data_IF_071098793226
#
_entry.id   IF_071098793226
#
_cell.length_a   1.000
_cell.length_b   1.000
_cell.length_c   1.000
_cell.angle_alpha   90.00
_cell.angle_beta   90.00
_cell.angle_gamma   90.00
#
_symmetry.space_group_name_H-M   'P 1'
#
loop_
_entity.id
_entity.type
_entity.pdbx_description
1 polymer ?
#
# COMPACT_ATOMS: atom_id res chain seq x y z
N UNK A 1 -7.03 -1.47 -11.73
CA UNK A 1 -7.15 -0.66 -11.20
C UNK A 1 -8.58 -1.42 -9.95
N UNK A 2 -9.52 -1.95 -10.28
CA UNK A 2 -10.48 -3.10 -9.26
C UNK A 2 -9.82 -4.19 -9.39
N UNK A 3 -8.85 -5.15 -10.21
CA UNK A 3 -8.51 -5.97 -9.40
C UNK A 3 -6.67 -5.84 -8.88
N UNK A 4 -5.98 -4.68 -9.18
CA UNK A 4 -5.29 -4.54 -8.35
C UNK A 4 -5.58 -4.40 -7.00
N UNK A 5 -6.02 -3.43 -6.54
CA UNK A 5 -6.82 -3.25 -5.49
C UNK A 5 -7.06 -4.58 -4.47
N UNK A 6 -7.31 -5.53 -5.06
CA UNK A 6 -7.78 -6.91 -4.68
C UNK A 6 -6.79 -7.57 -4.04
N UNK A 7 -5.47 -7.82 -5.08
CA UNK A 7 -4.25 -8.39 -4.47
C UNK A 7 -3.67 -7.55 -3.53
N UNK A 8 -3.70 -6.70 -3.68
CA UNK A 8 -2.93 -5.71 -1.81
C UNK A 8 -4.10 -6.04 -1.06
N UNK A 9 -5.13 -5.96 -0.91
CA UNK A 9 -5.31 -6.59 0.13
C UNK A 9 -5.32 -7.91 0.53
N UNK A 10 -5.43 -8.83 0.02
CA UNK A 10 -4.85 -10.39 0.09
C UNK A 10 -3.48 -10.94 0.44
N UNK A 11 -2.95 -9.47 0.86
CA UNK A 11 -1.73 -10.01 1.32
C UNK A 11 -1.78 -10.79 2.79
N UNK A 12 -0.54 -11.75 3.08
CA UNK A 12 -1.10 -12.71 4.00
C UNK A 12 -0.80 -12.02 5.54
N UNK A 13 0.08 -10.73 5.66
CA UNK A 13 0.18 -10.31 6.71
C UNK A 13 -1.49 -9.51 7.23
N UNK A 14 -2.43 -9.27 6.30
CA UNK A 14 -3.59 -8.79 6.71
C UNK A 14 -4.65 -9.82 6.17
N UNK A 15 -4.76 -11.29 5.92
CA UNK A 15 -5.80 -11.42 6.00
C UNK A 15 -5.47 -13.07 6.76
N UNK A 16 -5.06 -12.75 7.55
CA UNK A 16 -4.52 -14.10 8.72
C UNK A 16 -5.54 -13.20 9.63
N UNK A 17 -5.37 -12.22 10.40
CA UNK A 17 -6.25 -11.51 11.19
C UNK A 17 -7.18 -11.39 11.34
N UNK A 18 -8.00 -10.83 10.11
CA UNK A 18 -8.82 -10.63 9.57
C UNK A 18 -9.79 -12.09 9.38
N UNK A 19 -8.85 -13.39 8.87
CA UNK A 19 -9.49 -14.34 8.64
C UNK A 19 -9.71 -15.58 10.12
N UNK A 20 -8.98 -14.68 11.74
CA UNK A 20 -9.27 -15.04 12.94
C UNK A 20 -10.27 -14.76 13.34
N UNK A 21 -10.74 -13.37 13.04
CA UNK A 21 -11.31 -12.27 13.49
C UNK A 21 -12.88 -12.79 12.86
N UNK A 22 -12.82 -13.45 11.40
CA UNK A 22 -13.86 -13.77 10.74
C UNK A 22 -14.67 -14.91 11.62
N UNK A 23 -13.66 -16.13 11.86
CA UNK A 23 -13.82 -17.26 12.40
C UNK A 23 -14.14 -17.06 13.27
N UNK A 24 -14.07 -16.71 14.24
CA UNK A 24 -13.90 -16.14 16.12
C UNK A 24 -15.75 -15.82 15.25
N UNK A 25 -15.99 -14.79 14.97
CA UNK A 25 -17.66 -14.55 14.63
C UNK A 25 -18.34 -15.04 13.94
N UNK A 26 -18.23 -16.04 12.96
CA UNK A 26 -18.97 -17.23 12.39
C UNK A 26 -19.36 -18.16 13.81
N UNK A 27 -18.15 -18.44 14.47
CA UNK A 27 -17.91 -19.59 15.34
C UNK A 27 -19.20 -19.17 16.12
N UNK A 28 -19.17 -17.64 16.66
CA UNK A 28 -20.10 -17.37 18.18
C UNK A 28 -21.37 -17.44 17.32
N UNK A 29 -22.20 -16.78 16.07
CA UNK A 29 -22.93 -16.95 15.72
C UNK A 29 -23.40 -18.34 15.76
N UNK A 30 -22.88 -19.13 15.36
CA UNK A 30 -23.42 -20.41 14.39
C UNK A 30 -24.00 -20.90 16.38
N UNK A 31 -22.89 -20.68 17.32
CA UNK A 31 -23.58 -21.06 18.56
C UNK A 31 -24.46 -20.38 19.41
N UNK A 32 -24.83 -19.56 19.06
CA UNK A 32 -26.07 -18.39 19.74
C UNK A 32 -27.48 -18.95 18.94
N UNK A 33 -27.00 -18.75 17.61
CA UNK A 33 -28.67 -18.86 17.25
C UNK A 33 -28.88 -20.13 16.26
N UNK A 34 -27.56 -20.70 15.78
CA UNK A 34 -27.88 -22.17 15.54
C UNK A 34 -28.42 -22.21 13.95
N UNK A 35 -28.70 -21.14 13.18
CA UNK A 35 -29.39 -20.32 11.89
C UNK A 35 -28.33 -20.07 10.82
N UNK A 36 -28.30 -20.89 9.84
CA UNK A 36 -27.83 -20.52 8.72
C UNK A 36 -27.85 -19.33 8.12
N UNK A 37 -28.92 -18.76 8.54
CA UNK A 37 -28.70 -17.29 7.45
C UNK A 37 -28.88 -16.37 8.60
N UNK A 38 -28.50 -16.51 9.43
CA UNK A 38 -27.68 -15.65 10.41
C UNK A 38 -25.96 -15.54 10.20
N UNK A 39 -25.45 -16.53 10.15
CA UNK A 39 -24.46 -16.89 9.82
C UNK A 39 -23.66 -16.77 8.38
N UNK A 40 -24.77 -17.01 7.53
CA UNK A 40 -24.42 -16.25 5.90
C UNK A 40 -24.73 -14.24 5.69
N UNK A 41 -25.75 -13.84 6.79
CA UNK A 41 -25.57 -12.56 7.16
C UNK A 41 -23.97 -11.76 7.71
N UNK A 42 -23.43 -12.99 8.35
CA UNK A 42 -22.31 -12.10 8.52
C UNK A 42 -21.08 -12.31 8.04
N UNK A 43 -20.93 -13.47 7.17
CA UNK A 43 -20.31 -13.39 6.01
C UNK A 43 -20.32 -12.59 5.22
N UNK A 44 -21.97 -12.39 4.89
CA UNK A 44 -21.89 -11.18 3.60
C UNK A 44 -21.08 -9.51 4.59
N UNK A 45 -21.20 -9.61 5.57
CA UNK A 45 -20.88 -8.49 6.11
C UNK A 45 -19.16 -8.50 6.05
N UNK A 46 -18.44 -9.57 6.51
CA UNK A 46 -17.37 -9.66 6.29
C UNK A 46 -16.57 -9.57 5.20
N UNK A 47 -17.36 -9.54 3.86
CA UNK A 47 -17.14 -9.53 2.83
C UNK A 47 -17.05 -8.37 1.93
N UNK A 48 -18.36 -7.66 2.66
CA UNK A 48 -18.75 -6.30 2.26
C UNK A 48 -17.83 -5.22 3.10
N UNK A 49 -16.69 -5.54 4.51
CA UNK A 49 -16.04 -4.52 5.06
C UNK A 49 -15.31 -4.85 4.43
N UNK A 50 -14.74 -6.06 3.79
CA UNK A 50 -13.25 -5.79 3.13
C UNK A 50 -13.22 -5.63 1.89
N UNK A 51 -14.21 -5.20 1.46
CA UNK A 51 -14.33 -4.42 0.16
C UNK A 51 -14.64 -3.15 0.04
N UNK A 52 -15.58 -2.74 0.90
CA UNK A 52 -15.85 -1.48 0.83
C UNK A 52 -15.17 -0.57 1.91
N UNK A 53 -14.41 -0.94 3.04
CA UNK A 53 -13.77 -0.13 4.02
C UNK A 53 -12.67 0.20 3.29
N UNK A 54 -11.61 -0.58 2.32
CA UNK A 54 -10.04 0.39 2.03
C UNK A 54 -10.95 1.55 1.17
N UNK A 55 -11.76 1.25 -0.10
CA UNK A 55 -12.03 2.86 -0.76
C UNK A 55 -12.76 3.73 -0.20
N UNK A 56 -13.82 3.34 1.13
CA UNK A 56 -14.69 3.85 2.21
C UNK A 56 -13.51 5.05 2.52
N UNK A 57 -12.54 4.82 2.95
CA UNK A 57 -11.78 5.73 4.12
C UNK A 57 -10.68 6.30 3.08
N UNK A 58 -10.28 5.82 1.71
CA UNK A 58 -9.89 6.80 0.84
C UNK A 58 -10.59 8.02 0.31
N UNK A 59 -11.72 7.60 0.04
CA UNK A 59 -12.50 8.72 -0.32
C UNK A 59 -13.19 9.45 0.72
N UNK A 60 -13.28 9.65 2.08
CA UNK A 60 -13.90 10.28 2.75
C UNK A 60 -13.04 10.50 3.76
N UNK A 61 -11.95 9.94 4.21
CA UNK A 61 -11.08 10.15 5.09
C UNK A 61 -9.93 11.30 4.65
N UNK A 62 -9.42 10.84 3.10
CA UNK A 62 -8.02 11.92 2.59
C UNK A 62 -6.98 11.39 3.01
N UNK A 63 -6.00 11.45 3.12
CA UNK A 63 -4.66 11.48 3.28
C UNK A 63 -4.13 12.00 5.07
N UNK A 64 -4.83 13.10 5.31
CA UNK A 64 -5.17 14.03 6.60
C UNK A 64 -6.06 13.29 7.29
N UNK A 65 -6.92 12.80 7.34
CA UNK A 65 -8.10 12.24 8.44
C UNK A 65 -8.88 13.17 8.76
N UNK A 66 -9.47 14.22 8.05
CA UNK A 66 -10.62 14.71 8.03
C UNK A 66 -11.94 14.44 9.17
N UNK A 67 -12.23 15.07 10.07
CA UNK A 67 -13.22 14.97 10.90
C UNK A 67 -14.77 14.66 10.85
N UNK A 68 -14.83 15.02 9.19
CA UNK A 68 -16.03 15.15 8.36
C UNK A 68 -16.05 13.58 7.77
N UNK A 69 -14.54 12.95 6.81
CA UNK A 69 -14.60 12.05 6.64
C UNK A 69 -14.59 11.23 7.47
N UNK A 70 -14.03 11.17 9.02
CA UNK A 70 -14.87 10.03 10.18
C UNK A 70 -16.39 9.95 10.31
N UNK A 71 -17.27 11.27 10.30
CA UNK A 71 -18.47 11.73 10.61
C UNK A 71 -18.89 10.43 9.25
N UNK A 72 -18.31 10.90 8.11
CA UNK A 72 -19.17 10.06 7.27
C UNK A 72 -18.97 8.57 6.80
N UNK A 73 -17.69 8.07 7.23
CA UNK A 73 -17.20 6.58 7.55
C UNK A 73 -17.97 5.98 8.33
N UNK A 74 -18.56 6.47 9.28
CA UNK A 74 -19.37 6.47 10.51
C UNK A 74 -20.38 5.94 10.24
N UNK A 75 -21.28 6.76 9.31
CA UNK A 75 -22.29 6.38 9.12
C UNK A 75 -22.60 5.87 8.00
N UNK A 76 -21.42 5.14 7.13
CA UNK A 76 -21.83 4.27 6.21
C UNK A 76 -21.07 3.09 6.77
N UNK A 77 -20.45 2.73 7.60
CA UNK A 77 -20.87 1.47 8.74
C UNK A 77 -21.97 1.30 9.38
N UNK A 78 -22.21 2.25 9.90
CA UNK A 78 -23.60 2.34 10.59
C UNK A 78 -24.93 1.47 9.87
N UNK A 79 -24.84 2.31 8.53
CA UNK A 79 -25.88 2.28 7.71
C UNK A 79 -25.52 0.31 7.27
N UNK A 80 -24.87 0.14 6.59
CA UNK A 80 -23.64 -1.17 6.23
C UNK A 80 -24.34 -2.72 7.45
N UNK A 81 -23.97 -2.13 8.43
CA UNK A 81 -23.94 -2.94 9.50
C UNK A 81 -25.61 -3.09 10.01
N UNK A 82 -26.17 -2.27 10.13
CA UNK A 82 -27.94 -2.21 10.15
C UNK A 82 -28.33 -2.45 9.35
N UNK A 83 -28.11 -2.41 7.61
CA UNK A 83 -28.94 -3.18 6.59
C UNK A 83 -28.63 -4.71 6.29
N UNK A 84 -27.40 -5.18 7.00
CA UNK A 84 -26.80 -6.58 6.74
C UNK A 84 -27.91 -7.38 8.11
N UNK A 85 -27.66 -6.72 9.24
CA UNK A 85 -28.37 -7.42 10.28
C UNK A 85 -29.81 -7.39 10.24
N UNK A 86 -30.19 -6.30 9.38
CA UNK A 86 -32.14 -6.35 9.20
C UNK A 86 -32.22 -7.64 8.45
N UNK A 87 -31.90 -8.48 7.82
CA UNK A 87 -32.05 -9.68 6.79
C UNK A 87 -32.33 -10.63 7.80
N UNK A 88 -31.82 -11.26 8.51
CA UNK A 88 -32.08 -12.18 9.16
C UNK A 88 -33.61 -12.60 9.88
N UNK A 89 -34.00 -10.99 11.06
CA UNK A 89 -35.50 -11.45 10.91
C UNK A 89 -36.27 -11.07 10.12
N UNK A 90 -36.06 -10.15 8.95
CA UNK A 90 -36.84 -9.93 7.90
C UNK A 90 -37.02 -11.37 7.16
N UNK A 91 -35.94 -11.98 6.53
CA UNK A 91 -36.55 -13.14 6.16
C UNK A 91 -36.75 -14.22 6.65
N UNK A 92 -36.62 -14.50 8.22
CA UNK A 92 -36.21 -15.78 8.83
C UNK A 92 -36.95 -15.90 10.25
N UNK A 93 -37.28 -14.62 10.45
CA UNK A 93 -38.09 -14.58 11.73
C UNK A 93 -37.07 -14.77 13.02
N UNK A 94 -35.68 -14.95 12.63
CA UNK A 94 -34.75 -15.61 13.61
C UNK A 94 -34.08 -13.81 13.81
N UNK A 95 -34.00 -13.93 15.15
CA UNK A 95 -32.84 -12.79 15.62
C UNK A 95 -31.53 -13.30 16.09
N UNK A 96 -30.46 -12.27 15.41
CA UNK A 96 -29.67 -12.75 15.32
C UNK A 96 -28.65 -12.41 16.72
N UNK A 97 -27.59 -12.98 16.95
CA UNK A 97 -27.24 -12.83 18.35
C UNK A 97 -26.40 -10.93 17.91
N UNK A 98 -25.49 -11.66 17.27
CA UNK A 98 -25.25 -9.54 16.78
C UNK A 98 -25.99 -8.72 16.52
N UNK A 99 -27.39 -8.79 16.89
CA UNK A 99 -28.23 -7.96 16.23
C UNK A 99 -28.51 -7.52 17.58
N UNK A 100 -27.82 -7.81 18.54
CA UNK A 100 -28.65 -6.97 20.42
C UNK A 100 -27.50 -5.81 19.70
N UNK A 101 -28.04 -4.24 20.62
CA UNK A 101 -27.12 -2.81 20.16
C UNK A 101 -25.61 -2.92 20.31
N UNK A 102 -25.17 -4.14 21.72
CA UNK A 102 -24.09 -3.48 22.03
C UNK A 102 -22.86 -4.13 20.99
N UNK A 103 -23.68 -5.43 20.33
CA UNK A 103 -23.11 -6.19 19.37
C UNK A 103 -22.53 -5.46 18.07
N UNK A 104 -24.15 -4.66 17.73
CA UNK A 104 -23.82 -3.84 16.46
C UNK A 104 -23.08 -2.35 16.85
N UNK A 105 -22.93 -2.14 17.96
CA UNK A 105 -21.52 -0.96 18.05
C UNK A 105 -20.22 -1.58 18.21
N UNK A 106 -20.22 -2.88 18.62
CA UNK A 106 -18.50 -3.21 18.07
C UNK A 106 -18.71 -3.19 16.88
N UNK A 107 -19.29 -4.10 16.10
CA UNK A 107 -19.01 -4.16 14.56
C UNK A 107 -18.74 -3.00 13.83
N UNK A 108 -19.69 -1.41 14.05
CA UNK A 108 -19.58 -0.47 13.00
C UNK A 108 -18.18 0.34 14.29
N UNK A 109 -17.35 -0.18 15.80
CA UNK A 109 -16.10 0.10 16.01
C UNK A 109 -15.22 -0.65 15.00
N UNK A 110 -15.50 -1.76 15.43
CA UNK A 110 -14.53 -2.52 13.99
C UNK A 110 -14.65 -2.46 12.97
N UNK A 111 -15.41 -1.80 12.29
CA UNK A 111 -15.78 -1.63 10.97
C UNK A 111 -14.85 -0.16 10.78
N UNK A 112 -14.65 0.36 11.44
CA UNK A 112 -14.25 2.10 11.46
C UNK A 112 -12.32 1.77 11.62
N UNK A 113 -12.16 0.88 12.64
CA UNK A 113 -10.98 1.14 12.89
C UNK A 113 -10.36 -0.14 11.93
N UNK A 114 -10.49 -1.33 11.60
CA UNK A 114 -10.15 -1.85 10.53
C UNK A 114 -10.00 -1.01 9.19
N UNK A 115 -11.02 -0.35 8.99
CA UNK A 115 -10.59 0.81 7.82
C UNK A 115 -10.00 1.86 8.13
N UNK A 116 -9.90 2.10 9.14
CA UNK A 116 -8.79 3.06 9.39
C UNK A 116 -7.47 2.25 9.29
N UNK A 117 -7.10 1.13 9.79
CA UNK A 117 -5.88 0.48 9.98
C UNK A 117 -5.48 -0.16 8.57
N UNK A 118 -6.39 -0.74 7.69
CA UNK A 118 -6.32 -1.38 6.19
C UNK A 118 -5.81 -0.36 5.25
N UNK A 119 -6.40 0.95 5.79
CA UNK A 119 -6.45 2.18 4.30
C UNK A 119 -5.17 2.63 4.46
N UNK A 120 -4.66 3.00 5.75
CA UNK A 120 -3.25 3.81 6.56
C UNK A 120 -2.09 2.58 6.06
N UNK A 121 -2.06 1.14 5.96
CA UNK A 121 -1.59 0.48 5.82
C UNK A 121 -0.98 0.31 4.25
N UNK A 122 -1.47 0.65 3.81
CA UNK A 122 -2.20 1.02 2.04
C UNK A 122 -1.20 1.93 1.68
N UNK A 123 -1.91 3.20 2.02
CA UNK A 123 -1.07 4.10 1.95
C UNK A 123 0.51 4.36 2.31
N UNK A 124 0.91 4.11 3.38
CA UNK A 124 2.39 3.67 3.97
C UNK A 124 3.08 2.79 3.04
N UNK A 125 2.93 1.90 2.72
CA UNK A 125 2.93 0.23 1.50
C UNK A 125 3.69 1.33 0.22
N UNK A 126 2.47 2.63 -0.09
CA UNK A 126 2.41 3.30 -1.70
C UNK A 126 3.23 4.29 -1.62
N UNK A 127 3.64 5.29 -0.39
CA UNK A 127 4.42 6.23 -0.19
C UNK A 127 5.82 5.69 0.02
N UNK A 128 6.26 4.28 0.54
CA UNK A 128 7.22 3.56 0.39
C UNK A 128 7.70 3.50 -1.10
N UNK A 129 7.05 2.93 -1.70
CA UNK A 129 7.47 2.55 -3.26
C UNK A 129 7.32 3.88 -3.85
N UNK A 130 6.88 4.51 -3.74
CA UNK A 130 7.17 5.87 -4.50
C UNK A 130 8.64 6.85 -3.79
N UNK A 131 8.68 6.76 -2.78
CA UNK A 131 10.17 7.46 -2.13
C UNK A 131 10.99 6.30 -3.17
N UNK A 132 10.82 4.88 -2.48
CA UNK A 132 11.80 4.16 -3.54
C UNK A 132 12.51 4.94 -5.21
N UNK A 133 11.30 5.14 -5.79
CA UNK A 133 11.17 5.07 -7.08
C UNK A 133 12.23 6.63 -7.35
N UNK A 134 11.78 7.15 -6.41
CA UNK A 134 12.03 8.62 -6.68
C UNK A 134 13.81 8.81 -6.11
N UNK A 135 14.35 7.75 -5.31
CA UNK A 135 15.24 7.70 -4.77
C UNK A 135 16.25 7.22 -6.06
N UNK A 136 15.63 5.97 -6.62
CA UNK A 136 16.35 5.49 -7.72
C UNK A 136 16.61 6.34 -9.25
N UNK A 137 15.63 7.59 -9.20
CA UNK A 137 15.79 7.95 -10.21
C UNK A 137 17.04 9.94 -9.88
N UNK A 138 16.95 9.95 -8.47
CA UNK A 138 18.20 10.30 -8.28
C UNK A 138 19.13 9.91 -8.08
N UNK A 139 19.69 8.87 -7.93
CA UNK A 139 20.50 8.03 -7.39
C UNK A 139 21.30 8.20 -9.41
N UNK A 140 20.31 7.61 -10.40
CA UNK A 140 20.75 7.75 -11.92
C UNK A 140 21.45 8.98 -12.35
N UNK A 141 20.72 10.25 -12.00
CA UNK A 141 20.95 11.66 -12.41
C UNK A 141 22.51 12.00 -11.67
N UNK A 142 22.49 11.43 -10.41
CA UNK A 142 23.83 11.70 -9.76
C UNK A 142 24.84 11.25 -10.11
N UNK A 143 24.72 10.23 -10.63
CA UNK A 143 25.53 9.00 -11.38
C UNK A 143 26.11 9.56 -12.69
N UNK A 144 25.10 10.34 -13.74
CA UNK A 144 25.15 10.57 -14.92
C UNK A 144 25.67 11.97 -14.87
N UNK A 145 25.95 12.79 -13.65
CA UNK A 145 26.05 13.95 -13.31
C UNK A 145 27.81 13.95 -12.65
N UNK A 146 27.97 13.12 -12.17
CA UNK A 146 29.66 12.52 -11.69
C UNK A 146 30.55 12.05 -13.17
N UNK A 147 29.25 11.04 -14.03
CA UNK A 147 30.39 10.75 -15.64
C UNK A 147 30.32 11.97 -16.31
N UNK A 148 29.42 13.04 -15.96
CA UNK A 148 29.95 14.35 -17.15
C UNK A 148 31.24 14.85 -16.53
N UNK A 149 30.93 15.04 -15.13
CA UNK A 149 32.22 16.19 -14.66
C UNK A 149 33.57 15.48 -14.62
N UNK A 150 33.78 14.09 -14.40
CA UNK A 150 34.52 12.89 -14.72
C UNK A 150 35.18 13.59 -16.21
N UNK A 151 34.31 13.29 -17.33
CA UNK A 151 34.79 13.59 -18.51
C UNK A 151 34.87 14.67 -18.85
N UNK A 152 34.14 16.01 -17.78
CA UNK A 152 35.13 16.93 -18.19
C UNK A 152 36.22 17.57 -17.62
N UNK A 153 36.82 16.90 -16.56
CA UNK A 153 38.03 17.07 -15.77
C UNK A 153 39.20 15.98 -16.79
N UNK A 154 38.88 15.06 -17.97
CA UNK A 154 39.49 15.12 -19.06
C UNK A 154 39.27 15.50 -20.52
N UNK A 155 40.16 17.23 -19.97
CA UNK A 155 40.16 18.35 -20.86
C UNK A 155 41.02 17.63 -22.22
N UNK A 156 40.31 17.75 -23.40
CA UNK A 156 40.88 17.38 -24.21
C UNK A 156 42.10 18.21 -24.76
N UNK A 157 42.48 19.46 -24.70
CA UNK A 157 42.98 20.35 -24.63
C UNK A 157 45.14 19.73 -23.75
N UNK A 158 44.85 18.96 -22.37
CA UNK A 158 45.47 18.05 -21.58
C UNK A 158 46.32 17.20 -22.28
N UNK A 159 45.22 16.68 -23.10
CA UNK A 159 44.96 15.15 -23.81
C UNK A 159 46.29 15.36 -25.32
N UNK A 160 45.52 16.37 -25.74
CA UNK A 160 46.23 16.76 -27.22
C UNK A 160 47.62 17.71 -26.94
N UNK A 161 48.01 18.37 -25.86
CA UNK A 161 49.17 19.14 -25.47
C UNK A 161 50.03 17.78 -24.70
N UNK A 162 49.67 16.47 -23.84
CA UNK A 162 50.79 15.79 -23.78
C UNK A 162 50.93 14.84 -24.97
N UNK A 163 50.33 14.82 -25.72
CA UNK A 163 50.46 13.96 -27.10
C UNK A 163 51.20 14.53 -27.90
N UNK A 164 50.99 15.78 -28.20
CA UNK A 164 51.91 16.98 -28.57
C UNK A 164 53.49 16.47 -28.42
N UNK A 165 53.18 16.98 -26.73
CA UNK A 165 54.50 16.87 -26.71
C UNK A 165 55.43 15.85 -26.61
N UNK A 166 54.67 14.59 -26.75
CA UNK A 166 55.43 13.10 -26.40
C UNK A 166 56.27 12.80 -27.94
N UNK A 167 54.93 13.71 -29.26
CA UNK A 167 55.43 13.29 -30.88
C UNK A 167 56.32 14.37 -31.17
N UNK A 168 56.49 15.48 -30.12
CA UNK A 168 57.61 16.10 -30.74
C UNK A 168 59.09 15.52 -30.15
N UNK A 169 58.97 15.18 -28.55
CA UNK A 169 60.39 14.43 -28.00
C UNK A 169 60.53 13.28 -28.93
N UNK A 170 60.00 12.82 -29.42
CA UNK A 170 60.01 11.22 -30.52
C UNK A 170 60.84 11.83 -31.84
N UNK A 171 60.47 12.73 -32.35
CA UNK A 171 61.21 13.42 -33.12
C UNK A 171 62.12 14.34 -33.52
N UNK A 172 62.57 14.61 -32.19
CA UNK A 172 63.97 15.45 -32.07
C UNK A 172 64.95 14.36 -31.17
N UNK A 173 65.06 13.27 -30.31
CA UNK A 173 65.30 12.33 -30.08
C UNK A 173 64.52 10.81 -30.17
N UNK A 174 65.09 10.23 -31.40
CA UNK A 174 64.35 9.10 -31.93
C UNK A 174 65.22 7.78 -31.19
N UNK A 175 66.24 7.84 -30.77
CA UNK A 175 67.08 6.59 -29.97
C UNK A 175 66.53 6.72 -28.56
N UNK A 176 66.17 7.65 -28.00
CA UNK A 176 65.57 7.82 -26.44
C UNK A 176 64.52 7.06 -26.58
N UNK A 177 63.31 7.28 -27.47
CA UNK A 177 62.00 6.51 -27.23
C UNK A 177 62.02 5.26 -27.48
N UNK A 178 63.32 4.48 -28.35
CA UNK A 178 62.92 3.06 -28.43
C UNK A 178 63.58 2.29 -27.47
N UNK A 179 64.40 3.04 -26.39
CA UNK A 179 64.70 2.62 -25.33
C UNK A 179 63.61 2.50 -24.39
N UNK A 180 62.66 3.60 -24.26
CA UNK A 180 61.85 3.37 -23.28
C UNK A 180 60.59 2.25 -23.47
N UNK A 181 60.73 1.69 -24.48
CA UNK A 181 59.83 0.41 -24.87
C UNK A 181 60.56 -0.82 -23.67
#
# INVERSE_FOLDING_TARGET
MFRETWRETLRPRRAIPLGLVGLALLSAEWVATRAWIAVAADLVLLVLFVLLSPPLWRALCGPSGSALGWIGLTFVAALVVGLVLAIPPLVAGSFTYVGDPNAAFLLVALFVVGGWGLGRDVELERGVVRAEARADDLARVAEQSQLLALRAQLDPHFLFNTLGAIAEWCRDDPEVAERAT
#
